data_IF_456730853760
#
_entry.id   IF_456730853760
#
_cell.length_a   1.000
_cell.length_b   1.000
_cell.length_c   1.000
_cell.angle_alpha   90.00
_cell.angle_beta   90.00
_cell.angle_gamma   90.00
#
_symmetry.space_group_name_H-M   'P 1'
#
loop_
_entity.id
_entity.type
_entity.pdbx_description
1 polymer ?
#
# COMPACT_ATOMS: atom_id res chain seq x y z
N UNK A 1 17.22 32.82 45.30
CA UNK A 1 15.49 32.68 44.98
C UNK A 1 15.55 32.76 43.48
N UNK A 2 15.56 31.49 42.75
CA UNK A 2 15.16 31.89 41.86
C UNK A 2 14.06 31.00 41.04
N UNK A 3 12.93 32.17 40.35
CA UNK A 3 11.55 31.65 40.15
C UNK A 3 11.41 30.92 38.61
N UNK A 4 10.31 30.49 38.72
CA UNK A 4 9.40 29.32 37.84
C UNK A 4 9.32 29.88 36.42
N UNK A 5 9.72 29.09 35.29
CA UNK A 5 9.64 29.13 34.27
C UNK A 5 8.34 27.93 33.42
N UNK A 6 7.39 27.89 32.71
CA UNK A 6 6.97 26.42 32.72
C UNK A 6 7.62 26.06 31.25
N UNK A 7 7.74 24.78 30.99
CA UNK A 7 8.27 24.45 29.39
C UNK A 7 7.23 24.99 28.63
N UNK A 8 7.36 25.65 27.60
CA UNK A 8 6.26 25.91 26.61
C UNK A 8 6.31 24.88 25.54
N UNK A 9 4.56 24.86 25.34
CA UNK A 9 4.72 24.06 24.17
C UNK A 9 4.82 24.27 23.14
N UNK A 10 5.58 23.32 22.06
CA UNK A 10 5.35 23.36 20.90
C UNK A 10 5.32 22.04 20.03
N UNK A 11 5.30 22.41 18.56
CA UNK A 11 4.76 21.98 17.66
C UNK A 11 5.60 20.10 17.10
N UNK A 12 4.38 19.30 17.37
CA UNK A 12 5.11 17.90 16.89
C UNK A 12 5.24 17.93 15.23
N UNK A 13 6.54 17.77 14.86
CA UNK A 13 6.76 17.62 13.59
C UNK A 13 7.29 16.43 13.61
N UNK A 14 6.70 15.41 12.68
CA UNK A 14 6.68 14.47 12.71
C UNK A 14 7.15 14.03 11.36
N UNK A 15 8.75 13.94 11.98
CA UNK A 15 9.98 13.65 10.93
C UNK A 15 9.61 12.25 10.52
N UNK A 16 8.58 12.14 9.04
CA UNK A 16 8.59 11.14 8.55
C UNK A 16 10.01 10.29 8.29
N UNK A 17 10.47 9.64 9.21
CA UNK A 17 11.59 8.73 8.76
C UNK A 17 11.44 7.33 7.93
N UNK A 18 10.84 7.60 7.10
CA UNK A 18 10.28 6.37 6.63
C UNK A 18 10.33 7.19 4.50
N UNK A 19 11.73 6.33 4.08
CA UNK A 19 12.52 7.03 2.82
C UNK A 19 11.25 6.69 1.87
N UNK A 20 11.46 7.64 0.87
CA UNK A 20 10.35 7.58 -0.46
C UNK A 20 10.40 6.12 -1.07
N UNK A 21 9.83 5.09 -0.97
CA UNK A 21 9.53 3.84 -1.25
C UNK A 21 9.81 2.93 0.05
N UNK A 22 8.96 3.12 0.89
CA UNK A 22 9.41 2.15 2.05
C UNK A 22 8.97 0.59 2.60
N UNK A 23 8.11 0.02 1.03
CA UNK A 23 8.45 -1.14 1.17
C UNK A 23 7.46 -1.73 2.26
N UNK A 24 6.68 -1.34 3.11
CA UNK A 24 5.13 -1.65 3.88
C UNK A 24 4.38 -2.21 3.10
N UNK A 25 4.20 -2.56 1.73
CA UNK A 25 3.10 -2.70 0.92
C UNK A 25 2.80 -2.12 0.25
N UNK A 26 2.79 -0.79 -0.04
CA UNK A 26 3.09 0.39 -1.01
C UNK A 26 3.05 0.10 -2.67
N UNK A 27 4.61 -0.45 -2.69
CA UNK A 27 4.56 -0.69 -4.66
C UNK A 27 4.35 -1.86 -4.59
N UNK A 28 3.74 -2.95 -4.19
CA UNK A 28 2.88 -4.52 -4.45
C UNK A 28 1.57 -4.13 -4.42
N UNK A 29 0.82 -3.56 -3.56
CA UNK A 29 -0.83 -3.06 -3.25
C UNK A 29 -0.66 -2.05 -4.32
N UNK A 30 0.15 -1.17 -5.37
CA UNK A 30 0.31 -0.27 -6.29
C UNK A 30 -0.24 -1.16 -7.48
N UNK A 31 0.79 -1.57 -7.86
CA UNK A 31 1.02 -2.54 -8.76
C UNK A 31 -0.11 -3.66 -8.65
N UNK A 32 -1.25 -4.45 -7.76
CA UNK A 32 -2.28 -5.47 -7.89
C UNK A 32 -3.20 -4.15 -8.01
N UNK A 33 -3.64 -3.17 -7.20
CA UNK A 33 -4.38 -2.10 -8.08
C UNK A 33 -4.70 -1.78 -9.09
N UNK A 34 -3.33 -1.26 -9.82
CA UNK A 34 -3.03 -0.92 -11.36
C UNK A 34 -3.34 -1.76 -12.41
N UNK A 35 -2.94 -3.38 -11.84
CA UNK A 35 -3.56 -4.70 -12.41
C UNK A 35 -5.10 -4.64 -12.61
N UNK A 36 -6.14 -4.49 -11.50
CA UNK A 36 -6.93 -4.61 -11.24
C UNK A 36 -8.10 -3.60 -11.76
N UNK A 37 -7.23 -2.19 -12.01
CA UNK A 37 -7.76 -1.10 -12.63
C UNK A 37 -7.62 -1.58 -14.42
N UNK A 38 -6.81 -2.34 -14.81
CA UNK A 38 -6.27 -2.50 -16.15
C UNK A 38 -7.43 -3.28 -16.53
N UNK A 39 -7.96 -4.25 -15.69
CA UNK A 39 -8.91 -5.21 -15.86
C UNK A 39 -9.60 -4.97 -16.35
N UNK A 40 -10.44 -4.12 -15.26
CA UNK A 40 -11.60 -3.17 -15.63
C UNK A 40 -11.73 -2.42 -16.75
N UNK A 41 -10.50 -1.55 -17.28
CA UNK A 41 -10.67 -0.79 -18.33
C UNK A 41 -10.70 -1.43 -19.76
N UNK A 42 -10.07 -2.48 -19.88
CA UNK A 42 -9.84 -3.19 -21.20
C UNK A 42 -11.33 -4.25 -21.09
N UNK A 43 -11.97 -4.37 -20.05
CA UNK A 43 -13.49 -5.01 -20.07
C UNK A 43 -12.82 -7.13 -20.07
N UNK A 44 -11.89 -6.89 -19.89
CA UNK A 44 -11.10 -8.29 -19.94
C UNK A 44 -11.73 -9.43 -18.90
N UNK A 45 -11.98 -8.91 -17.27
CA UNK A 45 -12.94 -9.25 -16.83
C UNK A 45 -12.07 -10.81 -16.33
N UNK A 46 -10.95 -10.97 -15.90
CA UNK A 46 -10.14 -11.82 -15.61
C UNK A 46 -10.34 -12.25 -14.08
N UNK A 47 -10.34 -13.47 -13.81
CA UNK A 47 -10.77 -13.90 -11.96
C UNK A 47 -8.89 -13.74 -11.91
N UNK A 48 -9.61 -13.41 -10.61
CA UNK A 48 -8.33 -12.84 -9.30
C UNK A 48 -6.85 -14.18 -9.70
N UNK A 49 -7.45 -15.30 -9.81
CA UNK A 49 -6.18 -16.28 -10.13
C UNK A 49 -5.53 -15.42 -11.10
N UNK A 50 -6.02 -15.64 -12.57
CA UNK A 50 -5.32 -15.05 -13.52
C UNK A 50 -4.26 -14.07 -13.18
N UNK A 51 -5.42 -12.88 -12.78
CA UNK A 51 -4.31 -11.47 -12.04
C UNK A 51 -3.23 -11.73 -11.22
N UNK A 52 -3.21 -13.13 -10.16
CA UNK A 52 -2.19 -13.19 -9.05
C UNK A 52 -1.34 -13.79 -10.01
N UNK A 53 -1.91 -15.00 -11.49
CA UNK A 53 -0.48 -15.69 -12.22
C UNK A 53 0.75 -14.27 -12.72
N UNK A 54 0.07 -13.32 -13.43
CA UNK A 54 0.24 -11.96 -14.45
C UNK A 54 1.24 -11.36 -12.84
N UNK A 55 0.71 -11.29 -11.56
CA UNK A 55 1.24 -10.64 -10.57
C UNK A 55 2.64 -11.09 -10.24
N UNK A 56 2.70 -12.25 -10.08
CA UNK A 56 4.18 -12.96 -10.10
C UNK A 56 5.00 -12.66 -11.05
N UNK A 57 4.70 -12.21 -12.17
CA UNK A 57 5.89 -11.78 -12.78
C UNK A 57 6.19 -10.44 -12.47
N UNK A 58 5.47 -9.38 -11.87
CA UNK A 58 5.35 -7.85 -11.38
C UNK A 58 6.24 -8.03 -9.95
N UNK A 59 6.17 -9.14 -9.41
CA UNK A 59 6.55 -8.99 -7.79
C UNK A 59 6.10 -10.03 -7.23
N UNK A 60 6.81 -11.28 -6.14
CA UNK A 60 6.69 -12.09 -5.47
C UNK A 60 5.25 -11.74 -4.54
N UNK A 61 5.27 -10.49 -3.97
CA UNK A 61 4.17 -10.06 -3.29
C UNK A 61 2.89 -9.34 -3.53
N UNK A 62 2.91 -9.30 -4.67
CA UNK A 62 1.52 -8.74 -5.78
C UNK A 62 0.60 -9.96 -5.77
N UNK A 63 0.83 -10.89 -6.08
CA UNK A 63 -0.22 -11.88 -5.73
C UNK A 63 -0.95 -12.35 -4.32
N UNK A 64 -0.54 -11.53 -3.33
CA UNK A 64 -1.02 -11.94 -1.87
C UNK A 64 -2.08 -10.52 -1.63
N UNK A 65 -2.36 -9.80 -2.72
CA UNK A 65 -3.38 -8.58 -2.63
C UNK A 65 -4.44 -9.46 -3.39
N UNK A 66 -4.15 -10.59 -4.21
CA UNK A 66 -5.31 -11.18 -4.97
C UNK A 66 -6.15 -12.33 -4.50
N UNK A 67 -4.90 -13.02 -3.27
CA UNK A 67 -5.64 -14.28 -2.92
C UNK A 67 -6.82 -14.26 -1.27
N UNK A 68 -6.70 -13.01 -1.06
CA UNK A 68 -7.17 -12.11 0.32
C UNK A 68 -8.72 -12.06 -0.40
N UNK A 69 -8.95 -11.31 -1.52
CA UNK A 69 -10.02 -11.03 -2.09
C UNK A 69 -11.45 -11.67 -2.29
N UNK A 70 -11.33 -13.07 -1.72
CA UNK A 70 -12.08 -14.01 -1.91
C UNK A 70 -13.23 -13.76 -0.82
N UNK A 71 -13.98 -12.47 -1.05
CA UNK A 71 -15.60 -12.29 -0.21
C UNK A 71 -16.51 -12.46 -1.17
N UNK A 72 -17.24 -13.39 -1.37
CA UNK A 72 -18.46 -13.66 -1.94
C UNK A 72 -19.63 -12.95 -0.47
N UNK A 73 -20.45 -11.64 -1.30
CA UNK A 73 -21.23 -11.16 -0.82
C UNK A 73 -22.59 -11.71 -1.60
#
# INVERSE_FOLDING_TARGET
MAGAGAPAQRGWCWKKNLPIASGIGGGSSDAAAALTALNQLWNLNWPAQRLAEIGKGIGADVPVFFSVQARPT
#
